data_IF_404451215869
#
_entry.id   IF_404451215869
#
_cell.length_a   1.000
_cell.length_b   1.000
_cell.length_c   1.000
_cell.angle_alpha   90.00
_cell.angle_beta   90.00
_cell.angle_gamma   90.00
#
_symmetry.space_group_name_H-M   'P 1'
#
loop_
_entity.id
_entity.type
_entity.pdbx_description
1 polymer ?
#
# COMPACT_ATOMS: atom_id res chain seq x y z
N UNK A 1 -16.24 -1.84 0.13
CA UNK A 1 -14.90 -2.42 0.45
C UNK A 1 -14.00 -2.70 -0.52
N UNK A 2 -14.85 -3.32 -1.79
CA UNK A 2 -14.27 -4.15 -2.64
C UNK A 2 -14.05 -3.30 -3.85
N UNK A 3 -14.00 -1.96 -3.81
CA UNK A 3 -13.41 -1.08 -4.98
C UNK A 3 -12.91 0.21 -4.43
N UNK A 4 -13.12 0.57 -3.22
CA UNK A 4 -12.25 1.61 -2.27
C UNK A 4 -11.02 0.96 -1.98
N UNK A 5 -10.66 -0.17 -1.92
CA UNK A 5 -9.08 -0.94 -1.22
C UNK A 5 -8.71 -0.73 -2.51
N UNK A 6 -9.02 -1.75 -3.37
CA UNK A 6 -7.66 -1.65 -4.53
C UNK A 6 -7.88 -0.26 -5.43
N UNK A 7 -8.09 0.76 -5.37
CA UNK A 7 -8.33 2.24 -5.53
C UNK A 7 -7.26 2.75 -5.05
N UNK A 8 -7.31 2.71 -3.39
CA UNK A 8 -6.29 3.27 -2.64
C UNK A 8 -4.98 2.65 -2.54
N UNK A 9 -5.11 1.34 -2.73
CA UNK A 9 -3.77 0.64 -2.88
C UNK A 9 -2.80 1.03 -4.27
N UNK A 10 -3.69 0.97 -5.21
CA UNK A 10 -3.22 1.20 -6.74
C UNK A 10 -2.91 2.55 -6.45
N UNK A 11 -3.32 3.19 -6.32
CA UNK A 11 -2.54 4.78 -5.73
C UNK A 11 -1.70 5.22 -5.06
N UNK A 12 -1.74 4.58 -4.23
CA UNK A 12 -0.92 4.45 -3.12
C UNK A 12 0.89 3.30 -3.28
N UNK A 13 0.60 2.32 -4.14
CA UNK A 13 2.17 1.78 -4.94
C UNK A 13 2.28 2.91 -6.34
N UNK A 14 1.48 3.18 -7.17
CA UNK A 14 2.03 3.73 -8.23
C UNK A 14 2.61 5.17 -7.63
N UNK A 15 2.22 5.64 -6.71
CA UNK A 15 2.87 6.93 -6.05
C UNK A 15 4.10 6.36 -5.56
N UNK A 16 4.22 5.86 -4.81
CA UNK A 16 5.26 5.03 -3.96
C UNK A 16 6.52 4.78 -4.49
N UNK A 17 5.82 3.81 -5.75
CA UNK A 17 6.85 3.20 -6.74
C UNK A 17 7.73 4.73 -7.30
N UNK A 18 7.22 5.56 -8.12
CA UNK A 18 7.53 6.61 -8.68
C UNK A 18 8.79 7.12 -7.68
N UNK A 19 8.35 7.63 -6.73
CA UNK A 19 8.98 8.16 -5.59
C UNK A 19 10.19 7.11 -5.18
N UNK A 20 10.28 6.19 -4.51
CA UNK A 20 10.89 4.74 -4.79
C UNK A 20 11.99 4.68 -5.94
N UNK A 21 11.52 5.21 -7.04
CA UNK A 21 12.35 5.28 -8.07
C UNK A 21 13.55 6.20 -7.96
N UNK A 22 12.83 7.25 -8.14
CA UNK A 22 13.46 8.44 -8.20
C UNK A 22 14.70 8.61 -7.01
N UNK A 23 14.08 8.49 -5.77
CA UNK A 23 14.76 8.38 -4.82
C UNK A 23 15.82 7.36 -4.12
N UNK A 24 15.81 6.31 -5.17
CA UNK A 24 16.66 5.61 -5.29
C UNK A 24 17.61 5.26 -6.37
N UNK A 25 17.18 6.21 -7.94
CA UNK A 25 18.37 6.24 -8.84
C UNK A 25 18.83 7.53 -8.41
N UNK A 26 18.73 8.87 -8.19
CA UNK A 26 19.24 10.30 -7.28
C UNK A 26 20.54 9.78 -6.53
N UNK A 27 21.09 10.10 -5.84
CA UNK A 27 22.51 9.89 -4.74
C UNK A 27 21.86 11.46 -4.68
N UNK A 28 23.14 11.41 -3.15
CA UNK A 28 23.09 12.57 -2.28
C UNK A 28 21.68 13.46 -1.80
N UNK A 29 21.64 14.99 -2.42
CA UNK A 29 20.90 15.61 -1.66
C UNK A 29 18.99 15.29 -1.86
N UNK A 30 19.21 15.00 -2.94
CA UNK A 30 17.73 14.65 -3.44
C UNK A 30 17.46 13.25 -2.41
N UNK A 31 17.63 12.27 -2.40
CA UNK A 31 18.19 11.01 -1.63
C UNK A 31 17.96 11.20 -0.27
N UNK A 32 18.75 12.04 0.22
CA UNK A 32 19.04 12.56 2.19
C UNK A 32 17.58 13.23 2.37
N UNK A 33 17.30 14.04 1.53
CA UNK A 33 16.31 14.87 1.81
C UNK A 33 14.63 13.84 1.70
N UNK A 34 14.50 13.47 0.33
CA UNK A 34 13.40 12.29 -0.04
C UNK A 34 13.71 11.37 1.70
N UNK A 35 14.43 10.53 1.99
CA UNK A 35 14.10 9.63 2.82
C UNK A 35 14.32 10.05 3.95
N UNK A 36 14.51 11.02 4.47
CA UNK A 36 14.18 12.05 5.99
C UNK A 36 12.11 11.98 5.77
N UNK A 37 12.12 12.99 4.85
CA UNK A 37 10.75 13.19 4.47
C UNK A 37 9.62 11.70 4.46
N UNK A 38 10.09 10.67 4.03
CA UNK A 38 9.56 9.70 4.45
C UNK A 38 9.41 9.14 5.64
N UNK A 39 10.79 9.13 6.25
CA UNK A 39 10.96 8.42 7.82
C UNK A 39 9.84 9.84 8.64
N UNK A 40 9.85 10.84 8.58
CA UNK A 40 8.91 11.59 9.21
C UNK A 40 7.76 11.20 9.14
N UNK A 41 6.99 11.36 7.91
CA UNK A 41 5.66 10.45 7.58
C UNK A 41 5.41 9.22 7.98
N UNK A 42 6.21 8.04 8.11
CA UNK A 42 6.12 6.76 8.39
C UNK A 42 6.32 6.82 10.13
N UNK A 43 6.85 8.04 11.07
CA UNK A 43 6.51 7.96 12.37
C UNK A 43 5.23 8.09 12.74
N UNK A 44 4.55 8.81 12.00
CA UNK A 44 3.13 8.90 12.93
C UNK A 44 2.31 7.50 12.23
N UNK A 45 1.57 6.89 13.37
CA UNK A 45 1.04 5.72 13.68
C UNK A 45 -0.05 5.78 12.51
N UNK A 46 -0.42 5.20 11.68
CA UNK A 46 -0.59 4.87 10.41
C UNK A 46 -2.43 5.58 9.94
N UNK A 47 -3.25 4.16 11.55
CA UNK A 47 -4.21 4.75 11.71
C UNK A 47 -4.48 5.85 12.09
N UNK A 48 -4.03 6.69 12.77
CA UNK A 48 -3.88 7.73 13.68
C UNK A 48 -4.10 8.89 12.65
N UNK A 49 -3.08 8.91 11.77
CA UNK A 49 -3.09 9.85 9.91
C UNK A 49 -4.34 9.79 9.14
N UNK A 50 -4.61 8.59 9.09
CA UNK A 50 -6.23 8.81 8.24
C UNK A 50 -6.93 8.80 9.03
N UNK A 51 -7.07 8.90 10.37
CA UNK A 51 -8.59 8.86 10.87
C UNK A 51 -8.59 10.63 11.33
N UNK A 52 -7.19 10.83 11.61
CA UNK A 52 -7.17 12.31 12.04
C UNK A 52 -7.59 13.89 10.40
N UNK A 53 -6.98 13.28 9.52
CA UNK A 53 -7.31 13.44 8.18
C UNK A 53 -8.66 12.90 7.68
N UNK A 54 -9.74 12.16 7.69
CA UNK A 54 -10.71 11.77 7.54
C UNK A 54 -11.71 12.60 8.30
N UNK A 55 -11.63 13.01 9.64
CA UNK A 55 -12.71 13.83 10.80
C UNK A 55 -11.89 15.32 10.53
N UNK A 56 -11.08 15.91 10.10
CA UNK A 56 -10.65 17.04 9.65
C UNK A 56 -11.46 17.47 7.98
N UNK A 57 -11.43 16.12 7.08
CA UNK A 57 -11.59 16.66 5.59
C UNK A 57 -13.56 16.21 5.62
N UNK A 58 -13.82 15.38 6.24
CA UNK A 58 -15.09 14.64 6.02
C UNK A 58 -14.64 13.18 5.20
N UNK A 59 -15.37 12.13 5.79
CA UNK A 59 -15.01 10.89 5.08
C UNK A 59 -15.76 10.57 3.71
N UNK A 60 -15.93 10.38 2.86
CA UNK A 60 -16.05 10.29 1.36
C UNK A 60 -15.73 9.33 0.51
N UNK A 61 -16.04 7.80 -0.52
CA UNK A 61 -15.06 7.35 -1.05
C UNK A 61 -13.90 7.50 -1.56
N UNK A 62 -13.92 9.07 -1.89
CA UNK A 62 -12.95 9.83 -2.77
C UNK A 62 -12.06 10.16 -1.88
N UNK A 63 -12.27 10.79 -0.25
CA UNK A 63 -11.08 11.20 0.99
C UNK A 63 -10.27 10.09 1.16
N UNK A 64 -10.79 8.66 1.45
CA UNK A 64 -11.00 7.30 2.11
C UNK A 64 -9.59 6.90 0.99
N UNK A 65 -9.87 6.95 -0.81
CA UNK A 65 -8.82 6.38 -1.16
C UNK A 65 -7.84 7.15 -1.19
N UNK A 66 -8.02 8.45 -1.51
CA UNK A 66 -6.55 9.68 -1.43
C UNK A 66 -6.05 9.39 -0.12
N UNK A 67 -6.63 9.16 0.94
CA UNK A 67 -5.80 9.51 2.09
C UNK A 67 -5.03 8.19 2.69
N UNK A 68 -5.15 7.19 2.16
CA UNK A 68 -5.02 5.75 2.31
C UNK A 68 -4.11 5.04 0.73
N UNK A 69 -4.23 5.59 0.41
CA UNK A 69 -3.28 5.97 -0.91
C UNK A 69 -2.52 6.78 -0.44
N UNK A 70 -1.87 7.94 0.09
CA UNK A 70 -1.07 9.24 -0.07
C UNK A 70 -0.16 8.42 1.60
N UNK A 71 -1.16 7.48 2.44
CA UNK A 71 -0.83 7.31 3.78
C UNK A 71 0.23 6.07 3.93
N UNK A 72 0.43 5.24 1.99
CA UNK A 72 0.46 3.97 1.75
C UNK A 72 2.00 4.46 1.04
N UNK A 73 2.01 5.83 0.36
CA UNK A 73 3.04 6.01 -0.92
C UNK A 73 4.05 6.02 -0.32
N UNK A 74 4.67 6.60 1.11
CA UNK A 74 6.07 5.93 1.90
C UNK A 74 6.22 5.01 1.94
N UNK A 75 5.49 4.13 2.71
CA UNK A 75 5.88 2.44 2.39
C UNK A 75 6.40 1.83 1.71
N UNK A 76 5.74 2.18 0.64
CA UNK A 76 6.39 1.81 -0.86
C UNK A 76 7.53 1.92 -1.51
N UNK A 77 7.14 3.23 -1.61
CA UNK A 77 8.48 4.26 -1.96
C UNK A 77 10.10 3.94 -1.01
N UNK A 78 9.94 3.60 0.32
CA UNK A 78 10.66 3.18 1.12
C UNK A 78 11.17 1.74 0.16
N UNK A 79 10.11 0.62 0.04
CA UNK A 79 10.60 -0.59 -0.57
C UNK A 79 11.52 -0.52 -2.12
N UNK A 80 10.56 0.20 -3.07
CA UNK A 80 11.13 0.50 -3.76
C UNK A 80 12.64 1.08 -4.44
N UNK A 81 12.48 2.19 -3.16
CA UNK A 81 13.63 2.26 -3.15
C UNK A 81 15.03 1.67 -2.65
N UNK A 82 14.91 0.65 -1.81
CA UNK A 82 15.54 -0.66 -1.72
C UNK A 82 16.50 -1.62 -2.76
N UNK A 83 15.00 -1.58 -3.38
CA UNK A 83 15.11 -2.65 -4.65
C UNK A 83 16.15 -1.56 -5.88
N UNK A 84 15.65 -0.10 -6.29
CA UNK A 84 16.15 0.36 -6.88
C UNK A 84 17.78 0.57 -7.01
N UNK A 85 18.47 1.02 -5.19
CA UNK A 85 19.62 1.09 -5.27
C UNK A 85 20.51 -0.65 -5.61
N UNK A 86 19.41 -1.39 -5.28
CA UNK A 86 20.57 -2.86 -5.57
C UNK A 86 20.66 -3.07 -6.86
N UNK A 87 19.32 -3.21 -7.38
CA UNK A 87 19.44 -2.55 -9.29
C UNK A 87 20.53 -1.87 -9.60
N UNK A 88 20.64 -0.69 -9.65
CA UNK A 88 21.72 0.50 -9.58
C UNK A 88 23.28 0.02 -9.70
N UNK A 89 23.60 -0.68 -8.49
CA UNK A 89 24.62 -0.97 -8.78
C UNK A 89 25.14 -2.29 -9.69
N UNK A 90 23.99 -2.99 -10.40
CA UNK A 90 24.55 -4.18 -11.46
C UNK A 90 25.30 -3.86 -12.98
N UNK A 91 25.69 -4.52 -13.20
CA UNK A 91 26.81 -4.30 -14.59
C UNK A 91 25.84 -3.40 -15.71
N UNK A 92 24.50 -3.87 -16.19
CA UNK A 92 23.45 -3.66 -16.92
C UNK A 92 23.33 -2.17 -17.38
N UNK A 93 23.53 -1.58 -15.67
CA UNK A 93 23.01 -0.23 -15.57
C UNK A 93 23.91 0.58 -15.62
N UNK A 94 25.40 0.48 -15.26
CA UNK A 94 26.75 0.45 -15.58
C UNK A 94 26.94 0.31 -17.37
N UNK A 95 26.48 -0.15 -18.03
CA UNK A 95 26.88 -0.22 -19.26
C UNK A 95 25.87 0.39 -20.33
N UNK A 96 24.61 0.75 -19.85
CA UNK A 96 23.29 1.58 -20.24
C UNK A 96 24.01 3.17 -19.99
N UNK A 97 24.75 3.35 -19.36
CA UNK A 97 24.91 4.74 -18.52
C UNK A 97 26.49 4.89 -19.80
N UNK A 98 27.31 3.83 -20.00
CA UNK A 98 28.24 4.00 -20.74
C UNK A 98 28.06 4.03 -22.40
N UNK A 99 26.91 3.29 -22.08
CA UNK A 99 25.97 3.89 -23.89
C UNK A 99 25.13 5.37 -24.14
N UNK A 100 25.53 6.10 -23.06
CA UNK A 100 25.09 7.52 -23.41
C UNK A 100 24.02 7.59 -22.72
N UNK A 101 22.97 6.08 -22.32
CA UNK A 101 21.46 6.31 -21.96
C UNK A 101 20.90 7.39 -20.89
N UNK A 102 19.93 8.44 -20.79
CA UNK A 102 19.60 9.09 -19.95
C UNK A 102 19.36 8.78 -18.94
N UNK A 103 19.38 9.33 -17.43
CA UNK A 103 18.44 8.82 -16.33
C UNK A 103 17.18 8.06 -16.68
N UNK A 104 16.17 8.74 -16.89
CA UNK A 104 15.09 8.74 -17.35
C UNK A 104 14.70 6.66 -17.92
N UNK A 105 15.57 7.00 -19.51
CA UNK A 105 15.65 5.57 -20.24
C UNK A 105 16.04 4.34 -18.60
N UNK A 106 17.16 4.65 -18.03
CA UNK A 106 18.04 4.22 -17.34
C UNK A 106 16.61 3.30 -15.86
N UNK A 107 15.67 4.39 -15.63
CA UNK A 107 15.01 4.08 -14.76
C UNK A 107 13.63 3.64 -14.94
N UNK A 108 13.02 3.72 -15.91
CA UNK A 108 12.04 3.41 -16.52
C UNK A 108 12.25 1.78 -17.66
N UNK A 109 13.05 1.52 -18.40
CA UNK A 109 13.66 0.51 -19.10
C UNK A 109 14.03 -0.29 -18.38
N UNK A 110 15.32 0.14 -18.02
CA UNK A 110 16.17 -0.80 -17.26
C UNK A 110 15.69 -1.29 -15.93
N UNK A 111 15.85 -0.43 -15.20
CA UNK A 111 15.79 -0.50 -13.55
C UNK A 111 14.10 -1.04 -13.70
N UNK A 112 12.92 -0.45 -13.50
CA UNK A 112 11.88 -0.47 -13.04
C UNK A 112 11.04 -2.08 -13.53
N UNK A 113 11.52 -2.43 -15.11
CA UNK A 113 10.79 -4.24 -15.24
C UNK A 113 11.98 -5.23 -14.66
N UNK A 114 13.42 -4.80 -13.89
CA UNK A 114 13.50 -5.30 -13.17
C UNK A 114 13.37 -5.69 -11.95
N UNK A 115 12.66 -4.35 -10.89
CA UNK A 115 12.10 -4.62 -10.05
C UNK A 115 10.45 -4.84 -9.73
N UNK A 116 10.17 -5.42 -10.72
CA UNK A 116 8.45 -5.31 -10.59
C UNK A 116 7.89 -6.13 -9.59
N UNK A 117 8.33 -7.50 -9.22
CA UNK A 117 8.38 -8.45 -8.50
C UNK A 117 8.19 -7.52 -7.20
N UNK A 118 8.89 -7.27 -6.79
CA UNK A 118 9.17 -5.89 -5.78
C UNK A 118 7.61 -5.22 -5.37
N UNK A 119 7.62 -4.85 -6.70
CA UNK A 119 6.09 -3.62 -6.94
C UNK A 119 5.12 -4.52 -6.78
N UNK A 120 4.76 -5.91 -7.61
CA UNK A 120 4.18 -6.65 -7.05
C UNK A 120 3.68 -6.96 -5.51
N UNK A 121 4.67 -7.50 -5.14
CA UNK A 121 4.88 -7.77 -3.95
C UNK A 121 4.32 -6.65 -2.85
N UNK A 122 4.36 -5.95 -3.46
CA UNK A 122 4.36 -4.33 -2.02
C UNK A 122 2.04 -3.97 -2.86
N UNK A 123 2.28 -4.43 -3.85
CA UNK A 123 0.86 -4.34 -4.62
C UNK A 123 -0.54 -4.86 -3.61
N UNK A 124 -0.10 -6.55 -3.50
CA UNK A 124 -0.74 -7.64 -3.14
C UNK A 124 -0.83 -7.15 -1.42
N UNK A 125 0.46 -6.73 -1.02
CA UNK A 125 0.32 -6.81 0.74
C UNK A 125 -0.44 -5.26 1.23
N UNK A 126 -0.40 -4.40 0.31
CA UNK A 126 -1.05 -3.09 0.36
C UNK A 126 -2.51 -3.55 0.29
N UNK A 127 -2.92 -4.57 -0.49
CA UNK A 127 -4.40 -4.49 -1.15
C UNK A 127 -4.94 -5.01 0.39
N UNK A 128 -4.30 -6.40 0.91
CA UNK A 128 -4.54 -7.06 2.40
C UNK A 128 -4.65 -5.81 3.69
N UNK A 129 -3.58 -4.79 3.56
CA UNK A 129 -4.00 -3.70 4.83
C UNK A 129 -5.03 -3.20 4.39
N UNK A 130 -5.22 -2.20 2.90
CA UNK A 130 -6.30 -1.74 2.53
C UNK A 130 -7.77 -2.33 3.07
N UNK A 131 -8.21 -3.78 2.85
CA UNK A 131 -9.01 -4.62 3.51
C UNK A 131 -9.43 -4.40 4.71
N UNK A 132 -8.17 -4.22 5.83
CA UNK A 132 -8.67 -4.40 6.70
C UNK A 132 -8.56 -2.98 7.38
N UNK A 133 -8.02 -2.10 7.00
CA UNK A 133 -7.81 -0.50 7.43
C UNK A 133 -8.94 0.45 7.09
N UNK A 134 -9.60 0.03 5.90
CA UNK A 134 -11.38 0.25 5.65
C UNK A 134 -12.04 -0.78 6.12
N UNK A 135 -12.23 -1.62 6.82
CA UNK A 135 -13.12 -2.25 7.84
C UNK A 135 -13.05 -1.73 9.43
N UNK A 136 -11.97 -1.39 9.44
CA UNK A 136 -11.22 -0.41 10.96
C UNK A 136 -12.50 0.78 11.00
N UNK A 137 -12.06 1.43 9.31
CA UNK A 137 -12.55 3.13 9.53
C UNK A 137 -14.19 3.07 9.51
N UNK A 138 -14.94 2.01 8.80
CA UNK A 138 -16.22 1.41 8.41
C UNK A 138 -16.71 1.39 10.15
N UNK A 139 -16.23 0.48 10.98
CA UNK A 139 -16.40 0.16 12.41
C UNK A 139 -15.94 1.74 13.30
N UNK A 140 -15.30 2.30 12.75
CA UNK A 140 -15.29 3.75 13.38
C UNK A 140 -16.61 4.59 13.22
N UNK A 141 -17.19 4.14 12.08
CA UNK A 141 -17.68 5.37 11.66
C UNK A 141 -17.84 6.64 10.70
N UNK A 142 -15.90 5.85 10.35
CA UNK A 142 -15.41 6.98 9.16
C UNK A 142 -15.07 6.22 7.83
N UNK A 143 -15.61 4.99 7.75
CA UNK A 143 -15.19 4.24 6.63
C UNK A 143 -16.27 4.62 5.28
N UNK A 144 -16.78 3.81 3.98
CA UNK A 144 -17.56 3.80 3.44
C UNK A 144 -19.16 3.70 3.91
N UNK A 145 -19.54 5.23 3.13
CA UNK A 145 -21.40 5.37 3.09
C UNK A 145 -21.97 4.27 2.37
N UNK A 146 -23.22 4.56 3.12
CA UNK A 146 -24.76 3.79 2.37
C UNK A 146 -24.77 4.36 0.98
N UNK A 147 -25.21 3.65 -0.21
CA UNK A 147 -26.05 2.22 -0.19
C UNK A 147 -25.18 1.29 -0.13
N UNK A 148 -23.45 1.36 -0.43
CA UNK A 148 -22.69 -0.03 -0.97
C UNK A 148 -22.51 -0.38 0.15
N UNK A 149 -22.51 -2.01 0.17
CA UNK A 149 -22.13 -2.80 1.48
C UNK A 149 -21.22 -3.17 1.82
N UNK A 150 -20.88 -2.82 2.94
CA UNK A 150 -19.75 -2.83 3.60
C UNK A 150 -19.56 -3.74 5.26
N UNK A 151 -19.07 -4.68 5.15
CA UNK A 151 -18.73 -5.92 6.33
C UNK A 151 -18.16 -4.98 7.65
N UNK A 152 -17.37 -3.90 7.39
CA UNK A 152 -17.01 -3.36 8.65
C UNK A 152 -18.10 -2.36 9.15
N UNK A 153 -19.19 -2.17 8.44
CA UNK A 153 -19.87 -1.54 8.88
C UNK A 153 -20.75 -2.41 9.69
N UNK A 154 -20.95 -3.35 9.10
CA UNK A 154 -21.91 -4.58 9.33
C UNK A 154 -21.61 -5.21 10.75
N UNK A 155 -19.97 -5.26 11.15
CA UNK A 155 -19.54 -5.55 12.23
C UNK A 155 -19.74 -4.46 13.31
N UNK A 156 -19.60 -3.50 13.03
CA UNK A 156 -20.33 -2.01 13.87
C UNK A 156 -21.96 -2.21 14.24
N UNK A 157 -22.46 -2.26 13.05
CA UNK A 157 -23.91 -2.61 13.98
C UNK A 157 -24.60 -3.70 14.25
N UNK A 158 -23.39 -5.25 14.13
CA UNK A 158 -23.68 -6.18 14.66
C UNK A 158 -23.57 -6.51 16.19
N UNK A 159 -22.70 -5.03 16.52
CA UNK A 159 -21.55 -5.13 17.66
C UNK A 159 -22.32 -5.54 18.70
N UNK A 160 -23.45 -4.59 18.89
CA UNK A 160 -24.67 -4.59 20.06
C UNK A 160 -25.63 -5.73 20.27
N UNK A 161 -25.43 -6.74 18.96
CA UNK A 161 -26.32 -7.94 19.35
C UNK A 161 -25.40 -9.05 19.28
N UNK A 162 -24.30 -9.06 19.62
CA UNK A 162 -23.60 -10.10 20.36
C UNK A 162 -23.83 -10.73 22.16
N UNK A 163 -24.07 -9.86 22.54
CA UNK A 163 -24.77 -10.36 23.78
C UNK A 163 -26.26 -10.37 23.46
N UNK A 164 -27.00 -10.22 22.82
CA UNK A 164 -28.35 -10.72 22.75
C UNK A 164 -28.60 -12.16 21.94
N UNK A 165 -27.47 -12.74 21.52
CA UNK A 165 -27.21 -13.97 21.08
C UNK A 165 -26.88 -14.45 19.26
N UNK A 166 -27.27 -12.99 18.78
CA UNK A 166 -27.28 -12.92 16.81
C UNK A 166 -25.38 -12.73 16.98
N UNK A 167 -24.89 -13.65 17.35
CA UNK A 167 -23.23 -13.31 17.31
C UNK A 167 -22.83 -13.54 16.11
N UNK A 168 -23.56 -14.70 14.92
CA UNK A 168 -23.23 -14.98 14.09
C UNK A 168 -22.81 -13.78 12.80
N UNK A 169 -24.00 -12.41 12.77
CA UNK A 169 -23.58 -11.75 11.80
C UNK A 169 -22.25 -10.95 12.16
N UNK A 170 -21.63 -10.57 13.37
CA UNK A 170 -20.13 -9.98 13.78
C UNK A 170 -19.37 -11.14 13.21
N UNK A 171 -19.36 -12.61 13.15
CA UNK A 171 -18.40 -13.56 13.25
C UNK A 171 -18.49 -13.76 11.62
N UNK A 172 -18.90 -13.92 10.99
CA UNK A 172 -19.39 -13.98 9.73
C UNK A 172 -18.67 -12.45 8.91
N UNK A 173 -18.98 -11.23 9.42
CA UNK A 173 -18.56 -10.82 8.14
C UNK A 173 -17.08 -10.24 8.84
N UNK A 174 -16.48 -10.78 9.88
CA UNK A 174 -14.95 -10.72 10.40
C UNK A 174 -14.20 -11.62 9.86
N UNK A 175 -15.30 -12.69 9.24
CA UNK A 175 -14.49 -13.32 8.55
C UNK A 175 -14.44 -13.43 7.51
N UNK A 176 -15.31 -12.81 6.38
CA UNK A 176 -15.59 -12.57 4.91
C UNK A 176 -14.34 -11.67 5.04
N UNK A 177 -13.55 -10.48 5.97
CA UNK A 177 -12.71 -9.19 5.88
C UNK A 177 -11.54 -9.99 6.30
N UNK A 178 -11.31 -11.29 7.39
CA UNK A 178 -10.38 -12.01 7.32
C UNK A 178 -9.49 -13.10 6.39
N UNK A 179 -10.87 -13.22 5.61
CA UNK A 179 -10.57 -14.63 4.73
C UNK A 179 -9.49 -13.53 3.40
N UNK A 180 -10.08 -12.13 3.06
CA UNK A 180 -9.69 -11.30 1.81
C UNK A 180 -7.88 -10.78 2.64
N UNK A 181 -7.91 -10.49 3.59
CA UNK A 181 -6.21 -10.24 4.16
C UNK A 181 -6.02 -11.90 3.85
N UNK A 182 -6.24 -12.45 4.64
CA UNK A 182 -5.28 -13.71 4.42
C UNK A 182 -4.76 -14.17 3.16
N UNK A 183 -5.91 -14.22 2.09
CA UNK A 183 -5.69 -14.25 0.43
C UNK A 183 -4.45 -13.72 0.06
N UNK A 184 -4.86 -12.33 0.47
CA UNK A 184 -3.59 -11.35 -0.48
C UNK A 184 -2.13 -11.52 0.32
N UNK A 185 -2.24 -12.02 2.08
CA UNK A 185 -1.19 -12.08 2.50
C UNK A 185 -0.51 -13.51 1.87
N UNK A 186 -0.95 -14.85 1.73
CA UNK A 186 -0.83 -15.75 0.90
C UNK A 186 -0.30 -15.81 -0.27
N UNK A 187 -0.65 -14.78 -0.77
CA UNK A 187 -0.76 -14.71 -2.79
C UNK A 187 0.47 -13.75 -2.61
N UNK A 188 1.31 -12.99 -1.38
CA UNK A 188 2.14 -12.09 -1.58
C UNK A 188 3.45 -12.67 -1.02
N UNK A 189 3.71 -13.58 -0.08
CA UNK A 189 4.60 -14.68 0.22
C UNK A 189 4.67 -16.15 -1.32
N UNK A 190 3.52 -16.14 -1.46
CA UNK A 190 3.83 -17.16 -3.08
C UNK A 190 4.75 -16.34 -3.92
N UNK A 191 4.14 -15.12 -4.31
CA UNK A 191 5.05 -14.23 -5.19
C UNK A 191 6.48 -13.72 -4.69
N UNK A 192 6.86 -13.86 -4.01
CA UNK A 192 8.11 -13.87 -2.85
C UNK A 192 8.93 -15.29 -2.59
N UNK A 193 8.72 -16.33 -2.67
CA UNK A 193 8.84 -17.36 -2.69
C UNK A 193 9.16 -17.45 -4.15
N UNK A 194 8.96 -17.50 -5.21
CA UNK A 194 9.14 -17.95 -6.55
C UNK A 194 10.26 -16.93 -6.63
N UNK A 195 10.43 -15.79 -6.31
CA UNK A 195 11.68 -14.87 -6.40
C UNK A 195 12.80 -15.51 -6.06
N UNK A 196 12.97 -16.29 -4.94
CA UNK A 196 14.11 -16.99 -3.99
C UNK A 196 14.37 -17.86 -4.80
N UNK A 197 13.31 -18.79 -5.07
CA UNK A 197 14.07 -20.06 -6.19
C UNK A 197 14.74 -19.74 -7.24
N UNK A 198 14.30 -18.05 -7.97
CA UNK A 198 15.16 -18.24 -9.48
C UNK A 198 16.39 -17.15 -9.03
N UNK A 199 17.26 -16.73 -7.71
CA UNK A 199 17.88 -15.85 -7.59
C UNK A 199 19.33 -17.05 -7.08
#
# INVERSE_FOLDING_TARGET
>A
ILLVAPLATLAGVAAGSIIGLVLGYFDGLVDAIGARLLDTLMAFPFIVLVTMTLVAIGPSNLTVILVIGIAYAPLVARTVRAAVREQKERDYVSAARLGGEGPLAIMFLEILPNIRETILIELVTRLGYAFFSIATLSFLGLGIQPPSADWGLAVADGYGFLTGGKWWVVVFNSAAIVSLVMATNLIAQGIGAFENSDA
#
